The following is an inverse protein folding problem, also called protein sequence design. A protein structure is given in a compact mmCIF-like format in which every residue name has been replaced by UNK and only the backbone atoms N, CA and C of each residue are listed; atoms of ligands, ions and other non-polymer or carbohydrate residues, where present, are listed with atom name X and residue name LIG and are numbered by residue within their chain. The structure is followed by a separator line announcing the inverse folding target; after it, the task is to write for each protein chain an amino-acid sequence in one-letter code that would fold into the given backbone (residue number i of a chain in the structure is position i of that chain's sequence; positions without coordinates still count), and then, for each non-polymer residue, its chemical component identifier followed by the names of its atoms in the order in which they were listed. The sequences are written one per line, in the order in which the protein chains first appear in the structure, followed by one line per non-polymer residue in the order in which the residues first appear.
data_IF_612255520578
#
_entry.id   IF_612255520578
#
_cell.length_a   1.000
_cell.length_b   1.000
_cell.length_c   1.000
_cell.angle_alpha   90.00
_cell.angle_beta   90.00
_cell.angle_gamma   90.00
#
_symmetry.space_group_name_H-M   'P 1'
#
loop_
_entity.id
_entity.type
_entity.pdbx_description
1 polymer ?
#
# COMPACT_ATOMS: atom_id res chain seq x y z
N UNK A 1 -20.54 18.58 4.77
CA UNK A 1 -19.59 17.56 4.02
C UNK A 1 -20.84 16.42 3.94
N UNK A 2 -20.99 15.66 2.72
CA UNK A 2 -21.11 14.26 2.83
C UNK A 2 -20.83 13.49 3.32
N UNK A 3 -21.82 12.99 4.03
CA UNK A 3 -21.40 11.51 4.81
C UNK A 3 -21.10 10.77 3.98
N UNK A 4 -19.73 10.00 4.07
CA UNK A 4 -19.91 8.27 3.55
C UNK A 4 -20.75 7.38 3.64
N UNK A 5 -21.26 6.81 2.85
CA UNK A 5 -22.28 5.59 2.86
C UNK A 5 -21.74 4.69 3.78
N UNK A 6 -22.85 3.98 4.57
CA UNK A 6 -21.53 2.49 5.19
C UNK A 6 -21.25 1.36 4.06
N UNK A 7 -20.70 0.57 4.30
CA UNK A 7 -19.97 -0.03 4.01
C UNK A 7 -20.79 -1.21 2.93
N UNK A 8 -22.01 -1.66 3.43
CA UNK A 8 -22.86 -2.22 3.01
C UNK A 8 -23.48 -1.51 1.72
N UNK A 9 -23.87 -0.22 1.81
CA UNK A 9 -24.61 0.62 0.74
C UNK A 9 -23.72 0.62 -0.17
N UNK A 10 -22.11 0.94 0.00
CA UNK A 10 -21.25 1.07 -0.85
C UNK A 10 -20.38 -0.17 -1.70
N UNK A 11 -20.96 -1.54 -1.21
CA UNK A 11 -20.76 -2.32 -2.03
C UNK A 11 -21.95 -3.01 -2.26
N UNK A 12 -23.04 -2.63 -2.51
CA UNK A 12 -24.41 -3.15 -2.83
C UNK A 12 -24.24 -1.64 -4.49
N UNK A 13 -24.00 -0.52 -4.23
CA UNK A 13 -23.57 0.33 -5.17
C UNK A 13 -22.51 -0.18 -6.27
N UNK A 14 -21.61 -0.68 -5.39
CA UNK A 14 -20.46 -1.25 -6.53
C UNK A 14 -20.71 -1.80 -7.55
N UNK A 15 -22.11 -3.05 -7.04
CA UNK A 15 -22.09 -4.43 -7.15
C UNK A 15 -22.83 -3.91 -8.91
N UNK A 16 -23.71 -2.58 -9.02
CA UNK A 16 -24.23 -2.21 -10.22
C UNK A 16 -22.93 -1.23 -11.10
N UNK A 17 -22.20 -1.09 -10.34
CA UNK A 17 -21.04 0.27 -11.39
C UNK A 17 -20.24 -0.71 -11.49
N UNK A 18 -19.41 -1.92 -10.85
CA UNK A 18 -18.59 -2.59 -11.64
C UNK A 18 -18.87 -4.52 -11.26
N UNK A 19 -20.41 -4.75 -12.34
CA UNK A 19 -20.75 -5.87 -12.52
C UNK A 19 -20.22 -6.80 -12.62
N UNK A 20 -19.00 -6.90 -13.52
CA UNK A 20 -17.51 -7.56 -13.94
C UNK A 20 -16.96 -8.52 -12.74
N UNK A 21 -17.14 -7.83 -11.61
CA UNK A 21 -15.87 -7.69 -10.34
C UNK A 21 -16.80 -8.92 -9.91
N UNK A 22 -16.35 -9.26 -9.45
CA UNK A 22 -16.84 -10.37 -7.93
C UNK A 22 -16.81 -9.75 -6.37
N UNK A 23 -17.20 -10.31 -5.96
CA UNK A 23 -18.00 -10.02 -4.52
C UNK A 23 -16.49 -9.02 -3.40
N UNK A 24 -15.72 -9.98 -3.71
CA UNK A 24 -14.42 -10.13 -2.83
C UNK A 24 -13.59 -8.80 -3.27
N UNK A 25 -13.58 -8.78 -5.03
CA UNK A 25 -12.71 -7.83 -5.57
C UNK A 25 -13.44 -6.05 -5.36
N UNK A 26 -14.51 -6.26 -5.32
CA UNK A 26 -15.55 -4.94 -4.64
C UNK A 26 -15.12 -4.85 -3.35
N UNK A 27 -14.83 -5.80 -2.41
CA UNK A 27 -14.31 -5.36 -0.65
C UNK A 27 -13.17 -5.04 -1.24
N UNK A 28 -12.12 -5.47 -1.77
CA UNK A 28 -10.91 -5.11 -1.99
C UNK A 28 -10.60 -3.54 -2.26
N UNK A 29 -11.42 -3.64 -3.06
CA UNK A 29 -11.43 -2.38 -3.88
C UNK A 29 -11.84 -0.99 -2.94
N UNK A 30 -12.84 -1.44 -2.10
CA UNK A 30 -13.43 -0.39 -1.57
C UNK A 30 -12.21 -0.04 -0.17
N UNK A 31 -11.99 -1.13 0.18
CA UNK A 31 -10.68 -1.31 1.42
C UNK A 31 -9.36 -0.29 0.81
N UNK A 32 -9.00 -0.53 -0.19
CA UNK A 32 -8.36 0.77 -0.92
C UNK A 32 -8.45 1.98 -1.24
N UNK A 33 -9.88 1.84 -1.32
CA UNK A 33 -10.59 3.44 -1.52
C UNK A 33 -11.20 4.15 -0.15
N UNK A 34 -10.83 3.45 0.96
CA UNK A 34 -10.91 4.09 2.60
C UNK A 34 -12.37 3.79 2.60
N UNK A 35 -13.12 3.49 2.19
CA UNK A 35 -14.60 3.20 1.89
C UNK A 35 -15.79 3.85 1.48
N UNK A 36 -14.64 4.67 0.04
CA UNK A 36 -15.29 5.58 -1.18
C UNK A 36 -15.39 4.72 -2.08
N UNK A 37 -16.86 4.18 -2.32
CA UNK A 37 -16.81 3.40 -3.32
C UNK A 37 -16.89 4.66 -5.02
N UNK A 38 -16.80 5.66 -4.96
CA UNK A 38 -16.73 6.52 -6.15
C UNK A 38 -14.83 6.57 -6.54
N UNK A 39 -14.02 6.31 -5.30
CA UNK A 39 -12.66 6.24 -5.54
C UNK A 39 -11.93 5.17 -5.62
N UNK A 40 -12.95 3.65 -5.06
CA UNK A 40 -13.25 2.05 -6.06
C UNK A 40 -12.98 2.07 -6.94
N UNK A 41 -13.82 2.92 -7.90
CA UNK A 41 -14.17 2.90 -9.58
C UNK A 41 -13.15 3.20 -10.09
N UNK A 42 -12.63 4.18 -9.49
CA UNK A 42 -11.75 5.09 -10.13
C UNK A 42 -10.70 4.18 -10.03
N UNK A 43 -9.95 3.25 -8.87
CA UNK A 43 -8.64 2.72 -8.42
C UNK A 43 -8.83 1.09 -9.68
N UNK A 44 -9.94 0.74 -9.65
CA UNK A 44 -10.64 -0.13 -11.18
C UNK A 44 -10.02 -0.44 -11.98
N UNK A 45 -10.96 0.85 -12.58
CA UNK A 45 -10.44 1.77 -14.09
C UNK A 45 -8.92 1.75 -14.32
N UNK A 46 -8.10 1.87 -13.30
CA UNK A 46 -6.72 1.77 -13.48
C UNK A 46 -5.73 0.75 -13.24
N UNK A 47 -6.36 -0.28 -13.01
CA UNK A 47 -5.68 -1.77 -13.23
C UNK A 47 -4.78 -1.90 -11.77
N UNK A 48 -5.37 -1.10 -10.90
CA UNK A 48 -5.16 -1.52 -9.54
C UNK A 48 -4.68 -2.81 -8.26
N UNK A 49 -5.64 -3.76 -9.17
CA UNK A 49 -5.45 -4.96 -8.34
C UNK A 49 -4.14 -5.78 -9.47
N UNK A 50 -3.53 -5.20 -9.91
CA UNK A 50 -2.67 -6.06 -11.22
C UNK A 50 -1.35 -5.32 -10.32
N UNK A 51 -1.81 -4.09 -10.72
CA UNK A 51 -0.65 -3.10 -9.81
C UNK A 51 0.03 -3.60 -8.75
N UNK A 52 -0.83 -3.83 -8.03
CA UNK A 52 -0.58 -3.96 -6.30
C UNK A 52 -0.48 -5.36 -6.48
N UNK A 53 -0.48 -6.28 -7.11
CA UNK A 53 -0.30 -7.95 -7.03
C UNK A 53 1.34 -7.62 -7.38
N UNK A 54 1.81 -7.42 -8.24
CA UNK A 54 3.16 -6.54 -8.93
C UNK A 54 3.74 -5.71 -7.88
N UNK A 55 3.42 -5.13 -7.25
CA UNK A 55 3.84 -4.41 -5.99
C UNK A 55 4.18 -5.67 -4.60
N UNK A 56 3.28 -6.10 -4.47
CA UNK A 56 3.28 -6.94 -3.04
C UNK A 56 4.19 -8.23 -3.21
N UNK A 57 4.18 -8.88 -4.70
CA UNK A 57 4.95 -10.01 -4.87
C UNK A 57 6.73 -9.34 -5.19
N UNK A 58 6.84 -7.79 -5.54
CA UNK A 58 8.08 -7.16 -5.33
C UNK A 58 8.85 -6.97 -3.96
N UNK A 59 7.80 -6.38 -3.23
CA UNK A 59 8.17 -6.92 -1.96
C UNK A 59 7.80 -7.83 -0.84
N UNK A 60 7.59 -8.88 -1.64
CA UNK A 60 8.34 -10.04 -0.73
C UNK A 60 9.74 -10.48 -1.45
N UNK A 61 9.61 -10.55 -3.14
CA UNK A 61 11.03 -10.82 -3.28
C UNK A 61 12.05 -9.93 -2.77
N UNK A 62 11.73 -8.58 -2.56
CA UNK A 62 12.47 -7.58 -1.50
C UNK A 62 13.26 -8.22 -0.21
N UNK A 63 12.10 -8.45 0.46
CA UNK A 63 12.08 -9.20 1.86
C UNK A 63 13.42 -9.95 2.22
N UNK A 64 13.04 -11.23 0.69
CA UNK A 64 13.59 -12.47 0.78
C UNK A 64 15.48 -12.63 0.28
N UNK A 65 15.55 -11.16 -0.17
CA UNK A 65 16.81 -10.03 -1.19
C UNK A 65 16.83 -10.65 -2.38
N UNK A 66 15.95 -11.43 -2.66
CA UNK A 66 15.83 -11.91 -4.38
C UNK A 66 16.05 -10.50 -5.37
N UNK A 67 15.05 -9.76 -5.05
CA UNK A 67 15.34 -8.35 -5.98
C UNK A 67 15.94 -7.27 -5.15
N UNK A 68 16.85 -6.58 -6.12
CA UNK A 68 17.65 -5.29 -4.80
C UNK A 68 16.75 -4.38 -5.38
N UNK A 69 16.61 -3.46 -4.58
CA UNK A 69 15.72 -1.74 -4.36
C UNK A 69 15.87 -1.28 -5.81
N UNK A 70 16.48 -1.21 -6.53
CA UNK A 70 17.22 -0.57 -7.90
C UNK A 70 16.12 -1.33 -8.95
N UNK A 71 16.17 -2.73 -8.69
CA UNK A 71 15.16 -3.68 -10.22
C UNK A 71 13.68 -3.50 -9.99
N UNK A 72 13.62 -3.02 -8.95
CA UNK A 72 12.11 -3.06 -8.37
C UNK A 72 11.53 -1.42 -8.69
N UNK A 73 12.79 -0.78 -8.23
CA UNK A 73 12.22 0.77 -8.72
C UNK A 73 11.94 1.22 -10.14
N UNK A 74 12.99 0.41 -10.69
CA UNK A 74 12.85 0.54 -12.40
C UNK A 74 11.68 -0.67 -12.95
N UNK A 75 11.46 -1.59 -12.38
CA UNK A 75 10.49 -2.66 -12.77
C UNK A 75 8.95 -1.77 -12.30
N UNK A 76 8.70 -0.63 -11.49
CA UNK A 76 7.81 -0.30 -11.17
C UNK A 76 7.19 1.46 -12.15
N UNK A 77 8.39 1.63 -13.62
CA UNK A 77 8.20 2.95 -13.94
C UNK A 77 6.64 3.07 -14.39
N UNK A 78 5.59 2.18 -14.96
CA UNK A 78 4.69 2.45 -15.30
C UNK A 78 4.10 2.62 -14.31
N UNK A 79 3.62 1.96 -12.81
CA UNK A 79 2.71 2.32 -11.77
C UNK A 79 2.83 3.69 -11.41
N UNK A 80 1.54 4.53 -11.12
CA UNK A 80 1.59 6.07 -10.80
C UNK A 80 2.20 6.10 -9.25
N UNK A 81 3.17 7.11 -9.31
CA UNK A 81 3.88 7.23 -8.17
C UNK A 81 3.64 7.30 -6.48
N UNK A 82 1.94 8.27 -6.87
CA UNK A 82 1.27 8.43 -5.48
C UNK A 82 0.72 6.96 -5.37
N UNK A 83 -0.12 6.45 -5.79
CA UNK A 83 -0.11 4.41 -5.28
C UNK A 83 0.55 3.80 -4.71
N UNK A 84 2.05 3.93 -5.22
CA UNK A 84 3.01 3.62 -4.19
C UNK A 84 3.45 3.75 -2.98
N UNK A 85 2.87 5.14 -2.63
CA UNK A 85 3.07 5.50 -1.75
C UNK A 85 2.10 5.29 -0.58
N UNK A 86 0.74 5.50 -1.22
CA UNK A 86 -0.38 5.22 -0.49
C UNK A 86 -0.14 3.66 0.33
N UNK A 87 0.31 2.63 -0.71
CA UNK A 87 0.27 1.60 -0.55
C UNK A 87 1.26 1.44 0.69
N UNK A 88 2.18 2.07 0.65
CA UNK A 88 3.82 1.84 1.53
C UNK A 88 3.03 2.82 3.43
N UNK A 89 2.07 3.82 2.69
CA UNK A 89 1.59 4.78 3.54
C UNK A 89 0.51 3.29 4.68
N UNK A 90 -0.20 3.05 3.98
CA UNK A 90 -0.91 1.59 4.39
C UNK A 90 -0.62 0.89 5.28
N UNK A 91 0.60 0.26 4.85
CA UNK A 91 1.67 -0.84 5.05
C UNK A 91 2.44 -0.46 6.42
N UNK A 92 3.05 0.77 6.43
CA UNK A 92 3.20 0.96 8.16
C UNK A 92 2.34 1.16 8.64
N UNK A 93 1.37 1.92 8.62
CA UNK A 93 0.27 2.11 9.19
C UNK A 93 -0.58 1.19 9.70
N UNK A 94 -0.51 0.30 9.36
CA UNK A 94 -1.09 -1.26 9.76
C UNK A 94 -0.49 -2.18 10.61
N UNK A 95 1.23 -2.14 9.98
CA UNK A 95 2.20 -2.56 11.16
C UNK A 95 2.45 -1.80 12.87
N UNK A 96 1.72 -0.89 12.57
CA UNK A 96 2.23 0.32 13.76
C UNK A 96 0.77 0.23 14.69
N UNK A 97 -0.14 -0.24 14.13
CA UNK A 97 -1.36 -0.53 14.17
C UNK A 97 -1.32 -2.20 15.33
N UNK A 98 -0.75 -3.10 14.31
CA UNK A 98 -0.45 -4.33 15.20
C UNK A 98 0.42 -4.59 16.39
N UNK A 99 1.66 -3.51 15.93
CA UNK A 99 2.14 -3.61 17.31
C UNK A 99 1.96 -3.20 19.01
N UNK A 100 0.57 -1.99 18.40
CA UNK A 100 0.29 -1.39 19.86
C UNK A 100 -0.97 -2.24 19.97
N UNK A 101 -2.09 -3.27 19.37
CA UNK A 101 -3.15 -4.07 19.34
C UNK A 101 -2.75 -5.11 19.42
N UNK A 102 -1.84 -5.84 18.99
CA UNK A 102 -2.09 -7.55 18.70
C UNK A 102 -3.21 -7.76 18.08
N UNK A 103 -4.15 -7.08 17.49
CA UNK A 103 -5.39 -6.80 16.55
C UNK A 103 -4.97 -7.98 15.19
N UNK A 104 -5.40 -8.90 15.18
CA UNK A 104 -5.10 -9.49 13.65
C UNK A 104 -6.21 -9.03 12.49
N UNK A 105 -7.50 -8.81 13.13
CA UNK A 105 -8.54 -8.61 12.30
C UNK A 105 -8.00 -7.14 11.81
N UNK A 106 -7.21 -6.83 11.71
CA UNK A 106 -6.69 -5.15 11.72
C UNK A 106 -5.58 -5.38 10.81
N UNK A 107 -5.20 -5.88 10.38
CA UNK A 107 -3.84 -6.75 9.60
C UNK A 107 -3.64 -6.06 8.06
N UNK A 108 -5.29 -5.39 7.57
CA UNK A 108 -5.15 -5.37 6.60
C UNK A 108 -5.75 -6.88 5.47
N UNK A 109 -5.76 -6.20 4.05
CA UNK A 109 -6.01 -6.92 2.78
C UNK A 109 -5.28 -8.54 3.00
N UNK A 110 -5.70 -9.70 2.64
CA UNK A 110 -5.33 -10.77 3.09
C UNK A 110 -3.49 -10.81 1.97
N UNK A 111 -3.81 -10.16 0.65
CA UNK A 111 -1.99 -9.98 0.26
C UNK A 111 -1.31 -10.39 0.68
N UNK A 112 -1.72 -9.14 1.73
CA UNK A 112 -0.08 -8.36 2.73
C UNK A 112 -0.52 -8.73 4.11
N UNK A 113 -1.40 -8.85 4.32
CA UNK A 113 -1.45 -9.43 6.12
C UNK A 113 -0.30 -10.12 6.45
N UNK A 114 0.37 -11.65 5.95
CA UNK A 114 1.52 -12.03 6.74
C UNK A 114 3.03 -11.31 6.61
N UNK A 115 2.72 -10.27 5.43
CA UNK A 115 4.03 -9.88 5.55
C UNK A 115 4.01 -8.33 6.34
N UNK A 116 2.97 -7.87 6.59
CA UNK A 116 2.56 -6.64 7.42
C UNK A 116 2.99 -7.32 8.93
N UNK A 117 2.22 -8.47 9.54
CA UNK A 117 2.58 -9.55 10.66
C UNK A 117 4.39 -9.76 10.56
N UNK A 118 4.99 -10.25 9.89
CA UNK A 118 6.41 -10.02 10.09
C UNK A 118 6.91 -9.16 10.36
N UNK A 119 6.74 -7.99 9.38
CA UNK A 119 7.43 -6.59 9.55
C UNK A 119 7.14 -6.53 11.14
N UNK A 120 5.92 -6.32 11.61
CA UNK A 120 5.51 -5.59 12.66
C UNK A 120 6.63 -6.58 13.90
N UNK A 121 6.72 -7.58 13.55
CA UNK A 121 7.61 -8.64 14.92
C UNK A 121 8.91 -8.29 14.44
N UNK A 122 9.21 -7.59 13.20
CA UNK A 122 11.03 -7.83 13.05
C UNK A 122 11.32 -6.34 13.09
N UNK A 123 10.78 -5.24 13.07
CA UNK A 123 11.49 -4.26 13.28
C UNK A 123 10.85 -3.22 14.48
N UNK A 124 11.54 -2.70 14.61
CA UNK A 124 11.32 -1.83 16.27
C UNK A 124 10.27 -0.90 15.77
N UNK A 125 9.15 -0.60 16.80
CA UNK A 125 8.18 0.68 16.20
C UNK A 125 9.26 2.04 16.07
N UNK A 126 10.20 2.50 16.95
CA UNK A 126 10.95 3.18 16.01
C UNK A 126 11.18 3.46 14.52
N UNK A 127 11.48 2.60 14.27
CA UNK A 127 11.72 2.75 13.03
C UNK A 127 10.51 2.47 11.76
N UNK A 128 9.57 1.98 12.40
CA UNK A 128 8.19 2.17 11.58
C UNK A 128 7.67 3.47 11.41
N UNK A 129 7.36 4.08 12.61
CA UNK A 129 7.61 5.97 12.76
C UNK A 129 8.40 6.09 11.78
N UNK A 130 9.72 6.02 12.01
CA UNK A 130 10.73 7.00 10.85
C UNK A 130 9.81 6.88 9.18
N UNK A 131 9.94 5.54 8.94
CA UNK A 131 9.57 5.14 7.39
C UNK A 131 8.68 5.95 7.00
N UNK A 132 6.99 5.94 8.43
CA UNK A 132 5.68 6.34 8.52
C UNK A 132 5.74 8.15 8.02
N UNK A 133 6.73 8.88 8.30
CA UNK A 133 7.13 10.16 8.16
C UNK A 133 7.98 10.05 7.21
N UNK A 134 8.56 9.23 6.56
CA UNK A 134 9.43 9.52 5.45
C UNK A 134 8.48 9.45 4.40
N UNK A 135 7.45 8.58 4.36
CA UNK A 135 6.50 7.85 3.01
C UNK A 135 6.17 9.60 2.99
N UNK A 136 5.51 9.95 3.85
CA UNK A 136 4.24 11.02 4.02
C UNK A 136 4.86 12.12 3.53
N UNK A 137 6.35 12.32 4.01
CA UNK A 137 6.59 14.10 3.51
C UNK A 137 6.88 13.64 1.93
N UNK A 138 7.79 12.55 1.86
CA UNK A 138 7.71 12.42 0.04
C UNK A 138 6.43 12.50 -0.48
N UNK A 139 5.41 11.63 0.16
CA UNK A 139 3.91 11.74 -0.74
C UNK A 139 3.87 13.12 -1.01
N UNK A 140 4.03 13.95 -0.19
CA UNK A 140 3.51 15.62 -0.17
C UNK A 140 4.33 15.96 -1.29
N UNK A 141 5.82 15.82 -1.19
CA UNK A 141 6.47 16.32 -2.82
C UNK A 141 6.03 15.88 -3.68
N UNK A 142 6.05 14.52 -4.06
CA UNK A 142 4.95 13.76 -5.28
C UNK A 142 4.02 14.51 -6.18
N UNK A 143 3.04 14.63 -4.53
CA UNK A 143 1.73 16.09 -5.06
C UNK A 143 2.13 17.04 -5.53
N UNK A 144 3.03 18.21 -5.01
CA UNK A 144 3.32 19.36 -5.76
C UNK A 144 4.31 19.26 -6.63
N UNK A 145 4.38 18.08 -7.25
CA UNK A 145 5.06 18.07 -8.55
C UNK A 145 6.56 18.95 -8.02
N UNK A 146 6.99 18.31 -7.17
CA UNK A 146 8.74 18.58 -7.31
C UNK A 146 9.95 17.76 -8.23
N UNK A 147 10.52 18.28 -8.80
CA UNK A 147 11.31 17.98 -9.68
C UNK A 147 12.19 16.58 -9.06
N UNK A 148 11.59 15.22 -9.47
CA UNK A 148 12.38 13.81 -8.47
C UNK A 148 12.85 13.42 -9.44
N UNK A 149 13.52 12.64 -8.98
CA UNK A 149 14.53 11.41 -9.95
C UNK A 149 13.32 10.01 -9.17
N UNK A 150 12.40 9.74 -9.72
CA UNK A 150 11.71 8.79 -9.62
C UNK A 150 12.22 7.53 -9.01
N UNK A 151 13.19 6.86 -10.00
CA UNK A 151 14.23 6.15 -9.68
C UNK A 151 14.94 5.87 -8.66
N UNK A 152 15.02 7.03 -8.08
CA UNK A 152 16.35 7.35 -6.81
C UNK A 152 15.23 7.54 -5.70
N UNK A 153 13.80 8.13 -5.97
CA UNK A 153 13.03 8.14 -4.88
C UNK A 153 12.36 7.00 -4.55
N UNK A 154 11.98 6.06 -5.53
CA UNK A 154 11.66 4.82 -4.70
C UNK A 154 12.67 3.44 -4.73
N UNK A 155 14.10 4.03 -4.77
CA UNK A 155 15.13 2.79 -4.44
C UNK A 155 15.26 3.16 -3.14
N UNK A 156 15.17 4.36 -2.80
CA UNK A 156 15.29 4.87 -0.94
C UNK A 156 13.85 4.58 -0.64
N UNK A 157 12.75 4.68 -0.84
CA UNK A 157 11.74 3.71 -0.20
C UNK A 157 12.14 2.42 0.08
N UNK A 158 12.12 1.80 -0.87
CA UNK A 158 12.97 0.51 -0.87
C UNK A 158 14.07 -0.37 0.07
N UNK A 159 15.02 0.77 -0.17
CA UNK A 159 15.75 0.37 0.89
C UNK A 159 15.57 0.58 2.46
N UNK A 160 14.94 2.03 2.57
CA UNK A 160 14.56 1.77 4.45
C UNK A 160 13.22 0.63 4.86
N UNK A 161 12.88 -0.06 3.34
CA UNK A 161 11.89 -0.65 3.75
C UNK A 161 12.31 -1.98 4.25
N UNK A 162 13.09 -2.28 3.35
CA UNK A 162 13.93 -3.76 3.67
C UNK A 162 14.81 -4.01 4.35
N UNK A 163 15.17 -2.20 5.39
CA UNK A 163 16.18 -2.23 6.71
C UNK A 163 15.64 -2.42 7.37
N UNK A 164 14.00 -2.69 7.55
CA UNK A 164 12.88 -2.91 8.54
C UNK A 164 13.01 -4.16 9.48
N UNK A 165 13.37 -5.01 9.04
CA UNK A 165 13.87 -6.54 9.13
C UNK A 165 15.35 -6.27 9.65
N UNK A 166 16.35 -5.51 9.46
CA UNK A 166 17.72 -5.41 9.87
C UNK A 166 18.49 -6.03 9.70
N UNK A 167 17.98 -6.81 8.05
CA UNK A 167 18.97 -7.29 7.45
C UNK A 167 19.65 -6.31 6.77
N UNK A 168 20.15 -5.60 6.77
CA UNK A 168 21.11 -3.99 6.43
C UNK A 168 22.49 -3.91 6.96
#
# INVERSE_FOLDING_TARGET
ACPLPSDAMSIAWLADALPDCDEQERVDLLTLAAGSPLVAVKLHAQGVHEQRALVVEGVKKLLKGQQSPTQLAEGWKDIPLLLLFDWFCDWSSLILRYQLTQDEEGLGLTDMRKVVQYLAQKSSQRNVLAIQDWVLLQRQKVMSKANLNRVLLLEALLVQWAGLTGQG
#
